data_IF_772055433141
#
_entry.id   IF_772055433141
#
_cell.length_a   1.000
_cell.length_b   1.000
_cell.length_c   1.000
_cell.angle_alpha   90.00
_cell.angle_beta   90.00
_cell.angle_gamma   90.00
#
_symmetry.space_group_name_H-M   'P 1'
#
loop_
_entity.id
_entity.type
_entity.pdbx_description
1 polymer ?
#
# COMPACT_ATOMS: atom_id res chain seq x y z
N UNK A 1 18.87 -19.15 -14.79
CA UNK A 1 17.55 -21.49 -14.43
C UNK A 1 19.53 -22.29 -15.10
N UNK A 2 19.71 -22.71 -14.71
CA UNK A 2 20.52 -24.07 -15.43
C UNK A 2 19.68 -25.17 -15.44
N UNK A 3 19.72 -25.87 -16.67
CA UNK A 3 18.66 -27.24 -16.71
C UNK A 3 20.18 -28.59 -17.06
N UNK A 4 20.30 -29.21 -16.10
CA UNK A 4 20.93 -30.67 -16.21
C UNK A 4 20.97 -30.63 -16.85
N UNK A 5 21.61 -31.65 -17.76
CA UNK A 5 21.63 -32.95 -19.10
C UNK A 5 22.32 -33.94 -18.67
N UNK A 6 21.89 -34.78 -18.58
CA UNK A 6 22.19 -36.12 -18.45
C UNK A 6 23.15 -36.69 -19.81
N UNK A 7 24.02 -37.73 -19.79
CA UNK A 7 24.76 -38.75 -20.70
C UNK A 7 23.56 -39.04 -21.41
N UNK A 8 23.90 -38.59 -22.95
CA UNK A 8 23.13 -39.35 -23.68
C UNK A 8 21.73 -38.79 -24.39
N UNK A 9 20.90 -37.38 -23.14
CA UNK A 9 19.83 -37.09 -23.32
C UNK A 9 20.23 -35.80 -24.56
N UNK A 10 19.30 -34.76 -25.19
CA UNK A 10 19.69 -34.05 -25.66
C UNK A 10 18.08 -33.18 -25.48
N UNK A 11 18.74 -31.79 -25.29
CA UNK A 11 17.34 -30.57 -25.28
C UNK A 11 17.31 -29.52 -26.47
N UNK A 12 16.37 -29.66 -26.81
CA UNK A 12 16.28 -28.56 -27.83
C UNK A 12 15.61 -27.40 -27.09
N UNK A 13 16.23 -26.33 -27.29
CA UNK A 13 15.94 -24.87 -27.37
C UNK A 13 15.41 -24.35 -28.68
N UNK A 14 14.26 -23.70 -28.52
CA UNK A 14 13.74 -22.95 -29.74
C UNK A 14 13.85 -21.40 -29.60
N UNK A 15 14.32 -20.55 -30.86
CA UNK A 15 14.35 -19.63 -30.33
C UNK A 15 13.69 -18.75 -31.48
N UNK A 16 12.71 -17.61 -31.05
CA UNK A 16 11.90 -16.96 -32.05
C UNK A 16 12.58 -15.75 -32.37
N UNK A 17 13.38 -15.05 -33.24
CA UNK A 17 13.33 -13.76 -33.45
C UNK A 17 12.09 -12.85 -33.96
N UNK A 18 11.60 -11.45 -33.78
CA UNK A 18 10.52 -10.77 -34.18
C UNK A 18 11.26 -9.57 -34.49
N UNK A 19 11.26 -9.26 -35.53
CA UNK A 19 11.46 -7.82 -36.12
C UNK A 19 10.26 -6.69 -35.97
N UNK A 20 10.54 -5.92 -36.37
CA UNK A 20 9.35 -4.64 -36.87
C UNK A 20 10.05 -3.51 -36.78
N UNK A 21 9.04 -1.96 -37.44
CA UNK A 21 9.18 -1.14 -37.11
C UNK A 21 8.45 -0.22 -36.38
N UNK A 22 8.51 0.67 -35.63
CA UNK A 22 7.67 1.94 -34.96
C UNK A 22 8.60 3.04 -35.23
N UNK A 23 7.55 3.70 -34.67
CA UNK A 23 7.62 5.48 -35.06
C UNK A 23 8.37 5.91 -33.76
N UNK A 24 8.48 5.26 -32.65
CA UNK A 24 9.19 5.67 -31.49
C UNK A 24 9.15 4.15 -30.35
N UNK A 25 9.87 4.78 -29.36
CA UNK A 25 10.21 2.95 -28.31
C UNK A 25 8.52 3.04 -27.64
N UNK A 26 7.70 4.14 -27.43
CA UNK A 26 6.59 3.50 -26.69
C UNK A 26 5.72 2.43 -27.84
N UNK A 27 5.65 2.86 -29.02
CA UNK A 27 4.96 1.91 -29.99
C UNK A 27 5.96 0.77 -30.27
N UNK A 28 7.17 0.71 -30.30
CA UNK A 28 7.99 -0.37 -30.65
C UNK A 28 7.24 -1.62 -29.54
N UNK A 29 7.94 -1.33 -28.29
CA UNK A 29 7.49 -1.73 -27.31
C UNK A 29 6.11 -2.34 -27.05
N UNK A 30 4.52 -1.56 -27.31
CA UNK A 30 3.88 -1.68 -27.37
C UNK A 30 3.45 -2.85 -28.64
N UNK A 31 3.65 -2.94 -29.54
CA UNK A 31 3.84 -3.87 -30.65
C UNK A 31 4.14 -5.13 -30.54
N UNK A 32 5.60 -5.07 -29.69
CA UNK A 32 6.57 -6.46 -29.22
C UNK A 32 5.71 -7.07 -28.01
N UNK A 33 5.02 -6.48 -27.32
CA UNK A 33 3.92 -7.09 -26.25
C UNK A 33 3.07 -7.85 -27.03
N UNK A 34 2.45 -6.98 -27.88
CA UNK A 34 1.06 -7.65 -29.03
C UNK A 34 1.76 -8.72 -29.52
N UNK A 35 2.86 -8.66 -30.18
CA UNK A 35 3.18 -9.92 -31.06
C UNK A 35 3.25 -10.83 -29.91
N UNK A 36 3.88 -10.87 -28.76
CA UNK A 36 4.36 -12.11 -27.85
C UNK A 36 3.21 -12.87 -27.38
N UNK A 37 2.32 -12.05 -26.92
CA UNK A 37 0.81 -12.16 -26.77
C UNK A 37 0.19 -13.34 -27.68
N UNK A 38 -0.13 -12.58 -28.56
CA UNK A 38 -0.74 -13.41 -29.78
C UNK A 38 0.67 -14.98 -29.94
N UNK A 39 1.44 -14.39 -30.03
CA UNK A 39 2.36 -15.94 -30.31
C UNK A 39 2.52 -16.91 -29.07
N UNK A 40 1.83 -16.43 -27.94
CA UNK A 40 2.10 -17.13 -26.92
C UNK A 40 0.92 -18.13 -26.58
N UNK A 41 0.02 -17.23 -27.00
CA UNK A 41 -1.76 -17.22 -26.65
C UNK A 41 -2.02 -18.16 -25.59
N UNK A 42 -1.96 -17.08 -24.61
CA UNK A 42 -2.07 -17.66 -22.98
C UNK A 42 -3.44 -18.12 -22.75
N UNK A 43 -3.59 -19.24 -22.54
CA UNK A 43 -5.12 -19.25 -21.99
C UNK A 43 -5.36 -18.90 -20.87
N UNK A 44 -6.64 -18.01 -20.67
CA UNK A 44 -6.93 -17.46 -19.31
C UNK A 44 -6.85 -18.96 -18.17
N UNK A 45 -6.30 -18.49 -17.46
CA UNK A 45 -6.04 -19.40 -16.29
C UNK A 45 -7.91 -19.51 -15.42
N UNK A 46 -8.31 -20.59 -14.98
CA UNK A 46 -9.56 -20.66 -14.43
C UNK A 46 -9.29 -20.42 -13.11
N UNK A 47 -9.61 -18.95 -12.15
CA UNK A 47 -9.29 -18.88 -11.16
C UNK A 47 -9.66 -19.97 -9.90
N UNK A 48 -8.74 -20.37 -9.11
CA UNK A 48 -8.83 -21.43 -8.47
C UNK A 48 -10.34 -20.64 -7.51
N UNK A 49 -10.65 -19.85 -7.25
CA UNK A 49 -11.20 -18.99 -6.41
C UNK A 49 -12.29 -17.60 -6.78
N UNK A 50 -13.30 -17.78 -6.51
CA UNK A 50 -14.16 -16.74 -7.19
C UNK A 50 -14.03 -15.58 -6.34
N UNK A 51 -14.49 -14.38 -6.74
CA UNK A 51 -14.44 -13.47 -6.14
C UNK A 51 -15.14 -12.88 -4.95
N UNK A 52 -15.89 -13.44 -4.54
CA UNK A 52 -16.56 -13.53 -3.47
C UNK A 52 -15.92 -14.15 -2.35
N UNK A 53 -15.19 -15.61 -2.68
CA UNK A 53 -14.50 -16.04 -1.71
C UNK A 53 -12.74 -15.47 -1.66
N UNK A 54 -12.46 -15.11 -2.62
CA UNK A 54 -11.29 -13.29 -2.55
C UNK A 54 -11.47 -12.85 -1.56
N UNK A 55 -12.44 -11.92 -1.49
CA UNK A 55 -13.06 -11.48 -0.85
C UNK A 55 -12.97 -11.75 0.73
N UNK A 56 -13.89 -12.66 0.85
CA UNK A 56 -14.07 -13.48 2.05
C UNK A 56 -12.57 -13.93 2.60
N UNK A 57 -11.54 -14.46 2.16
CA UNK A 57 -10.30 -14.75 2.42
C UNK A 57 -9.58 -13.16 2.81
N UNK A 58 -9.69 -11.94 2.36
CA UNK A 58 -9.44 -10.84 2.30
C UNK A 58 -9.75 -10.40 3.88
N UNK A 59 -10.87 -10.03 3.98
CA UNK A 59 -11.64 -9.86 5.00
C UNK A 59 -11.14 -10.97 6.44
N UNK A 60 -10.68 -12.32 6.26
CA UNK A 60 -10.38 -12.58 7.38
C UNK A 60 -9.28 -12.81 7.18
N UNK A 61 -7.85 -12.35 6.27
CA UNK A 61 -6.91 -12.07 7.21
C UNK A 61 -6.87 -11.05 7.31
N UNK A 62 -7.62 -9.38 7.13
CA UNK A 62 -7.61 -8.37 7.79
C UNK A 62 -8.02 -8.60 9.43
N UNK A 63 -9.01 -9.32 10.02
CA UNK A 63 -9.43 -9.70 11.29
C UNK A 63 -8.19 -10.72 12.29
N UNK A 64 -7.53 -11.38 11.23
CA UNK A 64 -6.03 -12.20 11.72
C UNK A 64 -5.22 -11.19 11.96
N UNK A 65 -4.68 -10.52 11.21
CA UNK A 65 -3.77 -9.44 11.15
C UNK A 65 -3.90 -8.51 11.88
N UNK A 66 -5.05 -8.06 12.59
CA UNK A 66 -5.60 -7.16 13.78
C UNK A 66 -4.75 -6.76 14.50
N UNK A 67 -4.20 -5.89 15.21
CA UNK A 67 -3.20 -6.09 16.22
C UNK A 67 -3.54 -4.44 17.04
N UNK A 68 -4.11 -4.44 18.07
CA UNK A 68 -4.00 -3.54 19.15
C UNK A 68 -3.23 -3.22 20.49
N UNK A 69 -2.55 -2.68 20.24
CA UNK A 69 -1.35 -2.11 20.79
C UNK A 69 -0.92 -0.85 20.78
N UNK A 70 -1.64 -0.09 22.31
CA UNK A 70 -1.36 1.11 22.66
C UNK A 70 0.31 1.89 21.95
N UNK A 71 0.29 3.28 21.33
CA UNK A 71 -0.76 3.88 21.23
C UNK A 71 -1.53 3.46 20.07
N UNK A 72 -0.97 2.93 19.30
CA UNK A 72 -2.13 2.68 17.97
C UNK A 72 -2.93 1.26 17.78
N UNK A 73 -3.62 1.10 17.03
CA UNK A 73 -4.54 -0.12 16.29
C UNK A 73 -4.28 -0.13 14.73
N UNK A 74 -3.80 -1.01 14.15
CA UNK A 74 -3.79 -1.30 12.96
C UNK A 74 -3.11 -3.00 12.15
N UNK A 75 -3.37 -3.32 11.60
CA UNK A 75 -3.59 -4.86 10.77
C UNK A 75 -1.87 -4.63 10.24
N UNK A 76 -1.08 -5.82 10.70
CA UNK A 76 -0.20 -6.27 9.99
C UNK A 76 -0.07 -6.59 8.40
N UNK A 77 -0.44 -5.38 7.85
CA UNK A 77 -0.06 -5.53 5.85
C UNK A 77 1.49 -5.85 5.64
N UNK A 78 2.21 -5.85 6.66
CA UNK A 78 3.59 -5.97 6.28
C UNK A 78 4.14 -7.02 5.92
N UNK A 79 4.15 -8.45 7.01
CA UNK A 79 5.00 -9.40 6.70
C UNK A 79 4.15 -10.55 7.43
N UNK A 80 3.74 -11.57 6.35
CA UNK A 80 3.67 -12.76 7.03
C UNK A 80 4.27 -14.19 6.42
N UNK A 81 6.12 -13.40 6.67
CA UNK A 81 7.04 -13.98 6.60
C UNK A 81 7.09 -15.63 7.42
N UNK A 82 6.16 -15.60 8.40
CA UNK A 82 5.87 -17.17 8.78
C UNK A 82 4.93 -18.31 8.16
N UNK A 83 5.52 -19.62 8.13
CA UNK A 83 4.49 -20.73 8.19
C UNK A 83 3.38 -20.22 8.45
N UNK A 84 3.78 -19.94 9.70
CA UNK A 84 1.93 -19.95 10.18
C UNK A 84 1.63 -18.88 10.43
N UNK A 85 1.98 -17.69 9.74
CA UNK A 85 0.92 -17.06 8.95
C UNK A 85 0.09 -16.46 10.56
N UNK A 86 1.65 -15.87 11.25
CA UNK A 86 1.47 -15.10 12.05
C UNK A 86 1.67 -13.77 11.91
N UNK A 87 0.45 -12.85 12.24
CA UNK A 87 0.73 -10.90 12.27
C UNK A 87 1.89 -10.34 12.74
N UNK A 88 3.19 -9.81 12.04
CA UNK A 88 4.07 -9.42 11.97
C UNK A 88 3.95 -7.42 13.45
N UNK A 89 4.57 -7.58 14.45
CA UNK A 89 3.68 -6.02 15.20
C UNK A 89 4.51 -4.85 14.77
N UNK A 90 4.26 -4.73 13.21
CA UNK A 90 4.91 -3.54 12.48
C UNK A 90 3.65 -2.79 11.47
N UNK A 91 3.48 -2.28 11.96
CA UNK A 91 2.44 -0.90 10.49
C UNK A 91 3.76 -0.30 9.72
N UNK A 92 2.76 -0.51 8.35
CA UNK A 92 3.49 0.55 7.29
C UNK A 92 2.15 1.39 6.31
N UNK A 93 2.65 2.87 6.75
CA UNK A 93 1.45 3.44 6.98
C UNK A 93 0.66 3.19 5.23
N UNK A 94 1.92 3.65 4.21
CA UNK A 94 1.48 3.16 3.24
C UNK A 94 1.70 2.08 2.27
N UNK A 95 2.59 2.41 1.05
CA UNK A 95 3.43 1.22 0.52
C UNK A 95 2.65 0.00 0.29
N UNK A 96 3.33 -0.92 0.91
CA UNK A 96 2.73 -2.76 0.79
C UNK A 96 2.11 -2.68 1.94
N UNK A 97 2.01 -1.31 3.18
CA UNK A 97 0.95 -2.08 4.27
C UNK A 97 0.20 -1.47 3.86
N UNK A 98 -0.41 -0.42 3.74
CA UNK A 98 -1.33 0.45 3.41
C UNK A 98 -2.66 0.23 4.07
N UNK A 99 -2.28 0.58 5.60
CA UNK A 99 -3.18 0.43 7.16
C UNK A 99 -4.20 1.21 6.43
N UNK A 100 -4.47 2.47 6.58
CA UNK A 100 -5.39 3.60 6.72
C UNK A 100 -6.00 2.74 5.36
N UNK A 101 -5.74 3.07 4.08
CA UNK A 101 -6.66 2.19 3.35
C UNK A 101 -7.31 0.92 3.54
N UNK A 102 -6.38 0.11 3.49
CA UNK A 102 -7.05 -1.42 3.84
C UNK A 102 -8.40 -0.93 5.10
N UNK A 103 -7.72 -0.17 6.17
CA UNK A 103 -8.96 -0.09 7.24
C UNK A 103 -10.01 0.46 6.62
N UNK A 104 -10.42 1.70 5.88
CA UNK A 104 -11.73 2.02 5.01
C UNK A 104 -12.11 1.44 3.95
N UNK A 105 -11.54 0.38 3.17
CA UNK A 105 -11.69 -0.50 2.34
C UNK A 105 -12.93 -1.85 3.15
N UNK A 106 -11.93 -2.07 4.64
CA UNK A 106 -12.95 -2.69 5.75
C UNK A 106 -14.27 -2.36 5.91
N UNK A 107 -14.46 -0.99 6.72
CA UNK A 107 -15.21 -0.21 6.78
C UNK A 107 -16.60 -0.47 5.62
N UNK A 108 -15.84 0.03 4.33
CA UNK A 108 -16.98 0.33 3.17
C UNK A 108 -17.52 -1.49 2.82
N UNK A 109 -16.92 -2.77 2.65
CA UNK A 109 -17.15 -4.05 3.28
C UNK A 109 -17.74 -4.28 3.84
N UNK A 110 -17.60 -3.53 5.40
CA UNK A 110 -18.76 -4.17 6.46
C UNK A 110 -19.98 -3.74 6.66
N UNK A 111 -19.95 -2.47 6.03
CA UNK A 111 -21.33 -1.71 5.91
C UNK A 111 -21.88 -2.66 4.58
N UNK A 112 -21.61 -2.61 3.50
CA UNK A 112 -21.96 -3.69 2.78
C UNK A 112 -22.86 -4.68 2.81
N UNK A 113 -22.09 -5.72 3.80
CA UNK A 113 -22.08 -7.03 4.26
C UNK A 113 -22.94 -7.16 5.65
N UNK A 114 -22.98 -5.78 6.00
CA UNK A 114 -23.50 -6.21 7.65
C UNK A 114 -22.55 -6.68 8.59
N UNK A 115 -21.37 -6.45 8.53
CA UNK A 115 -19.77 -7.43 9.04
C UNK A 115 -19.25 -6.04 9.97
N UNK A 116 -20.29 -5.88 11.19
CA UNK A 116 -19.94 -5.20 12.55
C UNK A 116 -18.34 -4.70 13.13
N UNK A 117 -18.03 -6.17 12.76
CA UNK A 117 -16.67 -6.24 13.23
C UNK A 117 -15.37 -5.58 12.62
N UNK A 118 -15.75 -5.52 11.36
CA UNK A 118 -14.79 -4.88 10.35
C UNK A 118 -15.40 -3.29 10.03
N UNK A 119 -16.35 -2.84 10.51
CA UNK A 119 -16.72 -1.12 10.25
C UNK A 119 -16.05 -0.99 11.82
N UNK A 120 -15.78 -1.90 12.80
CA UNK A 120 -15.03 -1.32 14.65
C UNK A 120 -13.82 -1.44 14.06
N UNK A 121 -13.29 -2.40 13.08
CA UNK A 121 -11.92 -2.42 13.45
C UNK A 121 -11.29 -1.79 12.31
N UNK A 122 -11.95 -1.10 11.66
CA UNK A 122 -12.12 -0.03 10.57
C UNK A 122 -11.38 1.71 10.99
N UNK A 123 -12.91 1.86 11.71
CA UNK A 123 -12.77 3.10 12.44
C UNK A 123 -11.87 2.78 13.28
N UNK A 124 -11.16 1.91 14.48
CA UNK A 124 -10.38 2.07 15.40
C UNK A 124 -8.92 2.30 15.23
N UNK A 125 -8.96 1.78 13.93
CA UNK A 125 -7.43 1.68 13.00
C UNK A 125 -7.45 3.37 12.63
N UNK A 126 -8.32 4.00 12.44
CA UNK A 126 -8.45 4.89 11.50
C UNK A 126 -8.23 6.18 12.70
N UNK A 127 -8.98 5.79 13.80
CA UNK A 127 -9.21 6.84 14.33
C UNK A 127 -7.66 6.93 15.58
N UNK A 128 -7.06 5.68 15.85
CA UNK A 128 -5.76 5.85 16.54
C UNK A 128 -4.70 6.08 16.01
N UNK A 129 -4.72 6.03 14.64
CA UNK A 129 -3.79 6.73 13.98
C UNK A 129 -4.23 8.38 13.88
N UNK A 130 -5.17 8.69 13.59
CA UNK A 130 -5.30 10.09 13.87
C UNK A 130 -4.53 10.79 14.99
N UNK A 131 -5.02 10.17 16.31
CA UNK A 131 -4.94 10.74 17.48
C UNK A 131 -3.40 10.04 17.60
N UNK A 132 -2.43 9.50 17.21
CA UNK A 132 -1.59 8.93 17.53
C UNK A 132 0.16 8.76 16.69
N UNK A 133 -0.59 8.85 15.60
CA UNK A 133 0.37 8.26 14.38
C UNK A 133 0.87 9.25 13.89
N UNK A 134 0.82 10.69 14.39
CA UNK A 134 1.77 11.81 13.93
C UNK A 134 3.13 11.83 14.70
N UNK A 135 3.73 12.39 13.82
CA UNK A 135 5.39 13.14 14.68
C UNK A 135 4.78 14.52 14.94
N UNK A 136 5.94 14.98 15.76
CA UNK A 136 5.38 16.81 15.96
C UNK A 136 5.52 17.66 15.27
N UNK A 137 6.05 17.21 14.15
CA UNK A 137 5.78 17.92 12.78
C UNK A 137 5.04 17.66 11.79
N UNK A 138 3.85 16.85 12.52
CA UNK A 138 2.68 16.69 11.86
C UNK A 138 2.59 15.71 10.50
N UNK A 139 3.99 15.09 10.18
CA UNK A 139 3.47 13.95 9.29
C UNK A 139 3.23 12.66 9.91
N UNK A 140 3.04 11.71 9.37
CA UNK A 140 2.05 10.08 9.89
C UNK A 140 4.02 9.65 9.81
N UNK A 141 3.40 9.16 11.17
CA UNK A 141 5.27 7.67 10.80
C UNK A 141 4.83 6.59 10.08
N UNK A 142 5.76 6.64 8.98
CA UNK A 142 5.87 5.85 7.69
C UNK A 142 5.73 3.79 8.18
N UNK A 143 6.73 4.22 8.97
CA UNK A 143 6.69 2.48 9.38
C UNK A 143 6.85 2.53 11.51
N UNK A 144 6.00 1.71 11.78
CA UNK A 144 6.17 0.96 13.00
C UNK A 144 6.21 0.10 13.66
N UNK A 145 7.73 0.13 14.24
CA UNK A 145 7.70 -1.53 14.43
C UNK A 145 7.90 -1.70 16.31
N UNK A 146 6.82 -2.18 16.50
CA UNK A 146 6.63 -2.36 18.22
C UNK A 146 7.97 -3.12 18.61
N UNK A 147 8.21 -4.32 18.05
CA UNK A 147 9.38 -4.93 18.70
C UNK A 147 10.77 -4.01 18.76
N UNK A 148 10.90 -3.19 18.27
CA UNK A 148 11.93 -1.53 18.74
C UNK A 148 11.67 -0.68 19.15
N UNK A 149 10.51 -0.75 20.04
CA UNK A 149 9.73 0.65 20.29
C UNK A 149 8.80 1.50 19.53
N UNK A 150 8.10 1.93 20.17
CA UNK A 150 7.66 3.16 19.38
C UNK A 150 8.39 4.10 18.63
N UNK A 151 8.23 4.53 17.60
CA UNK A 151 9.49 6.06 16.97
C UNK A 151 9.41 6.91 17.79
N UNK A 152 10.74 7.72 17.83
CA UNK A 152 10.84 9.47 18.12
C UNK A 152 11.20 10.09 17.09
N UNK A 153 10.53 11.48 17.12
CA UNK A 153 10.59 12.49 16.34
C UNK A 153 12.42 12.43 15.33
N UNK A 154 13.00 12.36 16.31
CA UNK A 154 14.38 12.53 15.44
C UNK A 154 15.04 12.30 15.23
N UNK A 155 14.11 10.66 14.73
CA UNK A 155 14.82 9.42 13.97
C UNK A 155 13.63 9.30 12.58
N UNK A 156 12.78 10.12 12.57
CA UNK A 156 11.85 10.30 11.35
C UNK A 156 12.11 10.46 10.04
N UNK A 157 11.50 9.55 9.70
CA UNK A 157 11.85 9.75 7.52
C UNK A 157 10.60 9.65 7.53
N UNK A 158 10.46 10.10 6.31
CA UNK A 158 9.16 10.12 5.57
C UNK A 158 9.48 9.65 4.04
N UNK A 159 8.74 8.63 3.88
CA UNK A 159 8.83 8.74 2.09
C UNK A 159 7.35 9.43 1.45
N UNK A 160 7.13 10.35 0.35
CA UNK A 160 6.30 11.06 0.26
C UNK A 160 5.57 10.51 -0.65
N UNK A 161 5.53 9.23 -0.77
CA UNK A 161 4.87 7.73 -1.58
C UNK A 161 4.13 7.56 -0.50
N UNK A 162 4.63 6.98 0.86
CA UNK A 162 3.81 6.50 2.07
C UNK A 162 3.18 7.53 2.79
N UNK A 163 3.48 8.63 2.58
CA UNK A 163 2.57 9.90 3.13
C UNK A 163 1.40 10.59 2.31
N UNK A 164 1.56 10.31 1.08
CA UNK A 164 0.54 10.80 0.10
C UNK A 164 -0.57 9.46 -0.32
N UNK A 165 -0.24 8.65 -0.12
CA UNK A 165 -1.38 7.15 0.13
C UNK A 165 -2.01 6.97 1.19
N UNK A 166 -1.22 7.83 2.64
CA UNK A 166 -2.17 7.87 3.87
C UNK A 166 -2.95 9.35 4.33
N UNK A 167 -2.50 10.34 3.12
CA UNK A 167 -3.58 11.67 3.19
C UNK A 167 -4.36 10.47 2.26
N UNK A 168 -4.60 9.97 1.04
CA UNK A 168 -5.54 10.10 0.47
C UNK A 168 -6.69 8.53 0.84
N UNK A 169 -5.57 7.87 1.42
CA UNK A 169 -6.69 7.23 2.46
C UNK A 169 -7.73 8.02 3.42
N UNK A 170 -7.49 8.78 4.20
CA UNK A 170 -7.83 9.93 5.16
C UNK A 170 -8.54 10.61 4.31
N UNK A 171 -8.88 11.35 3.05
CA UNK A 171 -9.41 12.06 2.78
C UNK A 171 -10.89 11.15 2.07
N UNK A 172 -10.68 10.14 1.75
CA UNK A 172 -11.58 9.52 1.55
C UNK A 172 -12.66 8.95 2.70
N UNK A 173 -12.07 8.62 3.59
CA UNK A 173 -12.82 8.58 4.50
C UNK A 173 -13.73 9.75 5.24
N UNK A 174 -12.75 11.02 5.35
CA UNK A 174 -12.95 12.24 5.92
C UNK A 174 -14.29 12.46 5.09
N UNK A 175 -14.51 12.01 3.65
CA UNK A 175 -15.53 12.38 2.27
C UNK A 175 -16.68 11.23 2.60
N UNK A 176 -16.32 10.45 3.67
CA UNK A 176 -17.56 9.04 3.85
C UNK A 176 -18.33 9.47 5.14
N UNK A 177 -17.29 10.14 6.41
CA UNK A 177 -18.13 10.68 7.53
C UNK A 177 -18.74 11.74 6.98
N UNK A 178 -18.57 12.55 6.64
CA UNK A 178 -19.05 14.04 6.02
C UNK A 178 -20.52 13.63 5.38
N UNK A 179 -20.47 12.13 4.46
CA UNK A 179 -21.67 12.00 3.65
C UNK A 179 -22.52 11.22 4.63
N UNK A 180 -22.06 10.75 5.95
CA UNK A 180 -22.83 10.46 7.38
C UNK A 180 -23.24 11.28 7.91
N UNK A 181 -23.17 13.19 7.66
CA UNK A 181 -23.66 13.82 8.47
C UNK A 181 -21.99 14.36 9.59
N UNK A 182 -21.35 13.42 10.01
CA UNK A 182 -20.53 13.69 10.47
C UNK A 182 -19.32 14.56 10.01
N UNK A 183 -18.51 15.61 10.58
CA UNK A 183 -17.74 16.26 10.54
C UNK A 183 -16.34 16.13 11.59
N UNK A 184 -15.15 16.82 10.66
CA UNK A 184 -13.96 16.51 11.63
C UNK A 184 -12.83 17.69 11.31
N UNK A 185 -13.31 18.89 11.89
CA UNK A 185 -12.68 19.86 11.55
C UNK A 185 -11.18 19.76 11.81
N UNK A 186 -10.64 19.11 12.92
CA UNK A 186 -9.22 19.02 12.89
C UNK A 186 -8.73 18.32 12.24
N UNK A 187 -9.37 17.36 12.18
CA UNK A 187 -8.27 16.06 10.99
C UNK A 187 -8.70 16.82 9.74
N UNK A 188 -9.48 17.29 9.15
CA UNK A 188 -9.52 18.46 7.74
C UNK A 188 -8.18 19.14 7.95
N UNK A 189 -8.07 19.80 9.12
CA UNK A 189 -7.23 20.91 9.11
C UNK A 189 -5.54 20.27 9.21
N UNK A 190 -5.51 19.22 9.68
CA UNK A 190 -4.22 18.84 9.87
C UNK A 190 -3.69 18.14 8.77
N UNK A 191 -4.83 17.44 7.97
CA UNK A 191 -4.63 16.61 6.43
C UNK A 191 -4.07 17.80 5.46
N UNK A 192 -5.04 19.23 5.82
CA UNK A 192 -4.37 20.59 4.78
C UNK A 192 -3.36 20.74 5.14
N UNK A 193 -2.46 20.76 6.30
CA UNK A 193 -1.32 21.18 6.84
C UNK A 193 -0.26 20.12 6.28
N UNK A 194 -0.76 18.82 6.00
CA UNK A 194 0.46 17.70 5.60
C UNK A 194 0.68 17.95 4.15
N UNK A 195 -0.32 18.74 3.32
CA UNK A 195 -0.61 18.52 2.04
C UNK A 195 -0.03 19.85 1.78
N UNK A 196 -0.04 20.99 2.36
CA UNK A 196 0.69 22.10 2.49
C UNK A 196 2.19 22.33 2.59
N UNK A 197 2.43 20.90 3.30
CA UNK A 197 3.73 20.80 3.32
C UNK A 197 4.42 20.17 2.25
N UNK A 198 3.54 19.16 1.49
CA UNK A 198 3.86 18.73 0.20
C UNK A 198 4.14 19.73 -0.67
N UNK A 199 3.52 20.95 -0.57
CA UNK A 199 3.61 21.87 -2.16
C UNK A 199 5.00 22.61 -1.65
N UNK A 200 5.93 22.14 -0.43
CA UNK A 200 6.78 23.12 -0.30
C UNK A 200 8.07 21.91 -0.53
N UNK A 201 7.75 20.51 -0.82
CA UNK A 201 8.67 19.85 -0.74
C UNK A 201 9.23 19.84 -2.41
N UNK A 202 8.08 19.95 -3.34
CA UNK A 202 7.69 20.34 -4.48
C UNK A 202 9.01 20.75 -5.11
N UNK A 203 9.95 20.26 -5.76
CA UNK A 203 11.03 20.66 -6.62
C UNK A 203 10.85 21.60 -7.89
N UNK A 204 11.40 22.31 -8.32
CA UNK A 204 11.32 23.72 -9.51
C UNK A 204 10.80 22.72 -10.85
N UNK A 205 11.45 21.59 -10.80
CA UNK A 205 10.89 20.62 -12.26
C UNK A 205 9.56 20.12 -12.26
N UNK A 206 8.91 19.92 -10.74
CA UNK A 206 7.64 19.22 -10.86
C UNK A 206 7.49 18.31 -9.50
N UNK A 207 8.76 17.41 -9.70
CA UNK A 207 9.24 16.07 -8.90
C UNK A 207 8.90 16.25 -7.46
N UNK A 208 8.97 15.74 -6.58
CA UNK A 208 9.56 15.64 -4.97
C UNK A 208 10.63 14.27 -4.73
N UNK A 209 11.10 15.02 -3.58
CA UNK A 209 11.81 14.24 -2.96
C UNK A 209 11.23 12.54 -2.44
N UNK A 210 12.38 11.32 -3.08
CA UNK A 210 11.93 10.32 -2.72
C UNK A 210 11.35 10.38 -0.78
N UNK A 211 12.30 10.72 -0.33
CA UNK A 211 12.60 10.75 0.82
C UNK A 211 12.92 12.14 1.93
N UNK A 212 12.42 12.52 2.84
CA UNK A 212 12.22 13.69 3.56
C UNK A 212 12.76 13.35 5.01
N UNK A 213 13.25 14.52 5.36
CA UNK A 213 13.04 14.35 7.39
C UNK A 213 11.80 15.30 8.06
N UNK A 214 11.55 15.43 9.05
CA UNK A 214 10.34 16.15 9.75
C UNK A 214 10.75 18.15 9.12
N UNK A 215 11.89 18.24 8.99
CA UNK A 215 12.08 19.90 8.68
C UNK A 215 11.89 19.95 7.09
N UNK A 216 11.71 19.26 6.64
CA UNK A 216 11.65 19.04 4.94
C UNK A 216 12.87 19.00 3.73
N UNK A 217 14.07 18.66 5.08
CA UNK A 217 15.44 18.95 3.91
C UNK A 217 15.25 16.67 3.36
N UNK A 218 15.80 17.09 2.55
CA UNK A 218 16.08 16.06 1.04
C UNK A 218 17.10 15.02 1.95
N UNK A 219 16.59 13.48 1.47
CA UNK A 219 17.89 12.97 2.37
C UNK A 219 18.20 12.16 1.13
N UNK A 220 17.79 12.21 -0.10
CA UNK A 220 18.08 11.63 -1.93
C UNK A 220 18.73 12.48 -2.62
N UNK A 221 19.13 13.71 -2.11
CA UNK A 221 19.65 14.87 -3.12
C UNK A 221 21.04 14.42 -3.30
#
# INVERSE_FOLDING_TARGET
TYAKLEKGKSKTITWRIIDGSANNYGEHVTNMWKKCFDIYNPQPLAPLFGPDEMKKGLCNYFRRSYIDRYPLKYHSGHTLLTSDCKPYPAMQIGFCGRVLLNAFNAIGYGEQHQEKDLVNMGNEILESCLQHGFTSAGYFYDDVNFNKGFPTDEKAVHSIRQQSEAVYAILLYLKYEKSQGRKHAEWENHIKQILDGFLKLQKKGGNFARKFHDDGSDIDA
#
